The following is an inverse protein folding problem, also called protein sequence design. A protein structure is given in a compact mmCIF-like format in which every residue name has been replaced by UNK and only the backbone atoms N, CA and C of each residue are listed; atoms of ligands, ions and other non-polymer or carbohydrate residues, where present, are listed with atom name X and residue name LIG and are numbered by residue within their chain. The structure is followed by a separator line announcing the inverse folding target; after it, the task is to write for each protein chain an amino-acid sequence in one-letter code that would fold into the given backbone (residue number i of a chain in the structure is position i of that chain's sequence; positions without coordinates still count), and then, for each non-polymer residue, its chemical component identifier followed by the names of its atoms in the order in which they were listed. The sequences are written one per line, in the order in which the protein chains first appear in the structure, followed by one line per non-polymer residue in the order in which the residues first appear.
data_IF_419237721299
#
_entry.id   IF_419237721299
#
_cell.length_a   1.000
_cell.length_b   1.000
_cell.length_c   1.000
_cell.angle_alpha   90.00
_cell.angle_beta   90.00
_cell.angle_gamma   90.00
#
_symmetry.space_group_name_H-M   'P 1'
#
loop_
_entity.id
_entity.type
_entity.pdbx_description
1 polymer ?
#
# COMPACT_ATOMS: atom_id res chain seq x y z
N UNK A 1 -6.83 -28.17 15.47
CA UNK A 1 -5.83 -27.22 15.33
C UNK A 1 -5.90 -25.94 16.19
N UNK A 2 -4.74 -25.55 16.47
CA UNK A 2 -4.96 -24.64 17.77
C UNK A 2 -5.20 -23.53 16.75
N UNK A 3 -6.39 -22.34 17.07
CA UNK A 3 -7.25 -21.28 16.63
C UNK A 3 -6.12 -20.24 17.01
N UNK A 4 -4.93 -19.65 16.49
CA UNK A 4 -3.97 -18.96 16.86
C UNK A 4 -4.85 -17.77 17.16
N UNK A 5 -5.21 -17.47 18.39
CA UNK A 5 -6.02 -16.30 18.91
C UNK A 5 -4.71 -15.16 18.62
N UNK A 6 -5.14 -14.45 17.60
CA UNK A 6 -3.84 -12.99 17.70
C UNK A 6 -4.32 -12.72 18.85
N UNK A 7 -2.46 -12.45 19.44
CA UNK A 7 -2.22 -11.84 20.54
C UNK A 7 -2.47 -10.57 20.74
N UNK A 8 -3.74 -10.06 21.88
CA UNK A 8 -4.07 -8.78 21.95
C UNK A 8 -2.57 -8.16 21.97
N UNK A 9 -1.83 -8.00 21.78
CA UNK A 9 -0.73 -7.30 22.10
C UNK A 9 0.09 -6.79 20.68
N UNK A 10 0.02 -8.27 19.61
CA UNK A 10 0.48 -8.10 18.60
C UNK A 10 -0.59 -6.89 18.13
N UNK A 11 -1.83 -7.35 17.65
CA UNK A 11 -3.18 -6.43 17.42
C UNK A 11 -2.53 -5.03 17.38
N UNK A 12 -2.40 -4.69 18.72
CA UNK A 12 -2.08 -3.35 19.23
C UNK A 12 -0.83 -2.48 18.71
N UNK A 13 0.62 -3.70 19.03
CA UNK A 13 1.48 -3.59 18.29
C UNK A 13 1.62 -2.87 16.77
N UNK A 14 0.97 -3.52 16.02
CA UNK A 14 0.52 -3.25 14.40
C UNK A 14 0.01 -1.66 14.06
N UNK A 15 -1.59 -2.36 15.29
CA UNK A 15 -2.10 -0.91 15.18
C UNK A 15 -1.57 0.69 15.48
N UNK A 16 -0.54 0.31 16.50
CA UNK A 16 0.25 1.75 16.83
C UNK A 16 1.11 2.09 15.55
N UNK A 17 1.91 1.14 15.15
CA UNK A 17 2.99 1.22 14.83
C UNK A 17 2.80 1.56 13.52
N UNK A 18 1.27 1.19 12.60
CA UNK A 18 1.31 1.39 11.19
C UNK A 18 0.65 3.28 11.75
N UNK A 19 -0.29 3.27 12.59
CA UNK A 19 -0.57 4.61 13.05
C UNK A 19 0.39 5.30 13.23
N UNK A 20 1.65 5.49 13.79
CA UNK A 20 2.97 6.53 13.77
C UNK A 20 2.94 6.40 12.31
N UNK A 21 3.13 5.81 11.47
CA UNK A 21 3.20 5.10 10.02
C UNK A 21 2.93 6.30 9.10
N UNK A 22 1.61 6.30 9.63
CA UNK A 22 0.11 7.54 8.66
C UNK A 22 0.60 8.90 9.09
N UNK A 23 1.09 9.28 10.81
CA UNK A 23 1.93 10.63 10.77
C UNK A 23 2.81 10.65 9.82
N UNK A 24 3.65 9.88 10.39
CA UNK A 24 5.35 10.32 9.85
C UNK A 24 5.14 10.71 8.00
N UNK A 25 4.17 9.62 7.42
CA UNK A 25 3.99 9.56 6.31
C UNK A 25 3.74 10.70 5.45
N UNK A 26 2.60 11.33 6.30
CA UNK A 26 2.03 12.90 6.33
C UNK A 26 2.64 13.97 6.56
N UNK A 27 3.84 13.86 7.34
CA UNK A 27 5.08 14.73 7.51
C UNK A 27 5.64 14.81 6.48
N UNK A 28 6.46 13.46 5.55
CA UNK A 28 7.29 12.95 4.76
C UNK A 28 6.85 13.42 3.70
N UNK A 29 5.48 13.22 3.45
CA UNK A 29 4.78 13.34 2.25
C UNK A 29 4.85 15.04 1.78
N UNK A 30 4.39 15.82 2.70
CA UNK A 30 4.92 17.74 2.62
C UNK A 30 5.49 17.80 2.38
N UNK A 31 7.18 17.15 2.58
CA UNK A 31 8.55 17.45 2.40
C UNK A 31 9.05 16.85 0.86
N UNK A 32 8.09 15.43 0.65
CA UNK A 32 8.43 15.23 -0.88
C UNK A 32 7.77 16.11 -1.48
N UNK A 33 6.71 15.88 -1.59
CA UNK A 33 5.66 17.20 -2.16
C UNK A 33 6.15 18.37 -2.34
N UNK A 34 6.80 19.26 -1.37
CA UNK A 34 7.56 20.66 -2.05
C UNK A 34 8.67 20.37 -2.47
N UNK A 35 9.60 19.46 -2.26
CA UNK A 35 10.57 19.14 -3.31
C UNK A 35 10.48 18.14 -4.80
N UNK A 36 9.56 17.89 -4.76
CA UNK A 36 9.03 17.55 -5.91
C UNK A 36 8.47 18.81 -6.93
N UNK A 37 7.78 19.88 -6.18
CA UNK A 37 7.72 20.86 -6.92
C UNK A 37 8.70 21.70 -7.41
N UNK A 38 9.86 21.58 -7.08
CA UNK A 38 11.12 22.20 -7.38
C UNK A 38 11.72 21.33 -8.07
N UNK A 39 11.58 20.51 -8.79
CA UNK A 39 12.01 19.10 -9.80
C UNK A 39 12.19 20.30 -11.77
N UNK A 40 13.13 19.77 -12.31
CA UNK A 40 13.48 20.23 -13.71
C UNK A 40 11.84 19.97 -14.23
N UNK A 41 10.87 18.68 -13.85
CA UNK A 41 9.79 18.27 -14.04
C UNK A 41 8.63 18.08 -13.44
N UNK A 42 8.42 19.22 -12.66
CA UNK A 42 7.42 19.21 -11.61
C UNK A 42 5.79 18.74 -11.25
N UNK A 43 5.36 18.77 -12.61
CA UNK A 43 4.14 18.19 -13.31
C UNK A 43 4.90 16.66 -12.40
N UNK A 44 5.66 15.95 -13.44
CA UNK A 44 5.71 14.64 -13.34
C UNK A 44 5.99 14.31 -11.89
N UNK A 45 7.18 15.04 -11.55
CA UNK A 45 7.81 14.33 -10.38
C UNK A 45 6.15 14.69 -9.44
N UNK A 46 5.48 15.83 -8.84
CA UNK A 46 4.35 15.73 -8.19
C UNK A 46 3.11 14.80 -8.65
N UNK A 47 3.17 14.89 -9.82
CA UNK A 47 2.18 13.05 -9.97
C UNK A 47 2.35 12.06 -9.49
N UNK A 48 3.99 11.52 -9.80
CA UNK A 48 4.74 10.30 -8.87
C UNK A 48 4.88 10.29 -8.04
N UNK A 49 4.81 11.38 -7.34
CA UNK A 49 5.04 11.15 -5.35
C UNK A 49 4.23 11.26 -5.04
N UNK A 50 2.77 12.26 -5.52
CA UNK A 50 1.47 11.69 -5.10
C UNK A 50 0.79 9.83 -5.46
N UNK A 51 0.91 9.46 -6.47
CA UNK A 51 0.78 8.40 -6.35
C UNK A 51 1.79 7.05 -5.42
N UNK A 52 2.78 7.48 -5.41
CA UNK A 52 3.97 6.95 -4.35
C UNK A 52 2.86 7.04 -2.74
N UNK A 53 3.16 8.38 -2.11
CA UNK A 53 1.91 9.11 -1.02
C UNK A 53 0.84 7.98 -0.89
N UNK A 54 -0.26 8.04 -2.05
CA UNK A 54 -1.31 7.41 -1.73
C UNK A 54 -1.57 5.73 -1.97
N UNK A 55 -0.25 4.96 -2.46
CA UNK A 55 -0.05 3.66 -2.14
C UNK A 55 0.30 3.49 -0.61
N UNK A 56 1.37 4.23 -0.65
CA UNK A 56 2.28 4.30 1.21
C UNK A 56 0.79 4.35 1.78
N UNK A 57 0.11 5.45 2.13
CA UNK A 57 -0.81 5.79 2.80
C UNK A 57 -2.16 5.10 3.20
N UNK A 58 -2.78 4.35 1.88
CA UNK A 58 -3.21 3.42 1.51
C UNK A 58 -3.17 2.27 2.18
N UNK A 59 -1.92 1.94 2.53
CA UNK A 59 -1.51 -0.02 3.28
C UNK A 59 -1.59 0.92 4.73
N UNK A 60 -1.19 1.80 5.32
CA UNK A 60 -1.04 2.06 6.44
C UNK A 60 -2.51 2.38 7.37
N UNK A 61 -3.17 2.83 6.48
CA UNK A 61 -4.47 3.19 7.15
C UNK A 61 -5.79 1.90 7.10
N UNK A 62 -5.23 1.50 5.88
CA UNK A 62 -5.76 -0.21 5.57
C UNK A 62 -5.58 -1.13 7.10
N UNK A 63 -4.60 -1.41 7.11
CA UNK A 63 -3.36 -1.95 8.43
C UNK A 63 -4.23 -1.56 9.85
N UNK A 64 -3.69 -0.26 10.19
CA UNK A 64 -4.08 0.44 10.80
C UNK A 64 -5.40 0.10 11.35
N UNK A 65 -6.78 0.23 10.58
CA UNK A 65 -7.70 0.13 11.04
C UNK A 65 -8.27 -1.38 11.03
N UNK A 66 -7.76 -2.24 9.75
CA UNK A 66 -7.83 -3.88 10.31
C UNK A 66 -7.66 -4.58 11.52
N UNK A 67 -6.28 -3.92 12.63
CA UNK A 67 -5.53 -4.15 13.26
C UNK A 67 -6.55 -3.75 15.12
N UNK A 68 -7.12 -2.53 14.57
CA UNK A 68 -7.39 -1.76 15.80
C UNK A 68 -9.05 -2.55 15.43
N UNK A 69 -9.42 -2.89 14.67
CA UNK A 69 -10.95 -3.41 14.49
C UNK A 69 -11.26 -4.48 15.41
N UNK A 70 -12.43 -5.10 16.03
CA UNK A 70 -13.02 -5.73 16.78
C UNK A 70 -13.27 -6.93 15.77
N UNK A 71 -12.80 -7.98 15.88
CA UNK A 71 -13.51 -9.56 15.47
C UNK A 71 -15.24 -9.19 14.79
N UNK A 72 -15.63 -9.48 13.48
CA UNK A 72 -16.34 -9.83 13.08
C UNK A 72 -16.48 -9.13 11.26
N UNK A 73 -17.19 -9.30 10.72
CA UNK A 73 -17.26 -9.30 9.37
C UNK A 73 -17.01 -8.39 8.72
N UNK A 74 -16.54 -6.90 9.60
CA UNK A 74 -16.01 -5.63 9.43
C UNK A 74 -14.44 -6.19 9.30
N UNK A 75 -13.80 -6.58 10.24
CA UNK A 75 -12.87 -7.06 10.39
C UNK A 75 -12.16 -8.02 9.22
N UNK A 76 -13.01 -9.13 8.61
CA UNK A 76 -12.63 -9.80 7.40
C UNK A 76 -12.50 -9.04 6.26
N UNK A 77 -13.92 -8.30 5.84
CA UNK A 77 -13.87 -7.30 5.00
C UNK A 77 -12.22 -6.30 5.11
N UNK A 78 -11.71 -5.81 5.79
CA UNK A 78 -10.85 -4.91 6.25
C UNK A 78 -9.44 -5.82 6.11
N UNK A 79 -9.31 -7.09 6.54
CA UNK A 79 -8.23 -8.01 6.01
C UNK A 79 -8.37 -7.95 4.46
N UNK A 80 -9.25 -7.77 3.68
CA UNK A 80 -8.79 -8.02 2.06
C UNK A 80 -8.25 -6.58 2.14
N UNK A 81 -8.94 -5.47 2.36
CA UNK A 81 -7.87 -4.58 2.16
C UNK A 81 -6.33 -4.12 2.75
N UNK A 82 -6.07 -4.51 3.54
CA UNK A 82 -4.74 -4.59 4.26
C UNK A 82 -3.80 -5.66 3.24
N UNK A 83 -4.74 -6.43 2.81
CA UNK A 83 -3.36 -7.51 2.16
C UNK A 83 -3.64 -7.12 1.15
N UNK A 84 -4.04 -6.39 0.11
CA UNK A 84 -4.50 -5.63 -1.17
C UNK A 84 -3.77 -4.70 -1.55
N UNK A 85 -3.71 -3.50 -0.54
CA UNK A 85 -3.28 -2.21 -0.20
C UNK A 85 -1.78 -2.32 -0.61
N UNK A 86 -0.94 -3.39 0.49
CA UNK A 86 0.21 -4.09 0.01
C UNK A 86 1.13 -3.61 -1.79
N UNK A 87 0.19 -4.45 -2.18
CA UNK A 87 0.50 -4.46 -3.55
C UNK A 87 0.35 -3.12 -4.68
N UNK A 88 -0.74 -2.28 -4.06
CA UNK A 88 -0.48 -0.64 -4.12
C UNK A 88 0.20 -0.12 -3.53
N UNK A 89 0.87 -0.36 -2.59
CA UNK A 89 1.82 0.52 -1.97
C UNK A 89 3.28 0.31 -3.00
N UNK A 90 3.70 -1.24 -3.00
CA UNK A 90 4.52 -1.23 -4.15
C UNK A 90 4.74 -1.20 -5.33
N UNK A 91 3.87 -1.07 -6.29
CA UNK A 91 3.60 -0.12 -7.30
C UNK A 91 3.85 1.08 -7.46
N UNK A 92 3.14 1.88 -6.42
CA UNK A 92 3.59 2.87 -6.30
C UNK A 92 4.80 3.95 -5.51
N UNK A 93 5.55 2.57 -4.51
CA UNK A 93 7.31 2.87 -4.80
C UNK A 93 7.71 2.98 -5.63
N UNK A 94 7.25 2.11 -7.01
CA UNK A 94 8.53 1.96 -8.20
C UNK A 94 7.79 3.11 -9.27
N UNK A 95 7.07 3.97 -8.82
CA UNK A 95 5.99 4.60 -9.69
C UNK A 95 7.23 5.87 -9.90
N UNK A 96 8.06 6.78 -9.40
CA UNK A 96 8.65 7.53 -9.06
C UNK A 96 9.81 6.97 -9.57
N UNK A 97 10.29 6.06 -8.99
CA UNK A 97 11.69 5.66 -9.63
C UNK A 97 11.48 5.08 -11.08
N UNK A 98 10.75 4.85 -11.69
CA UNK A 98 10.38 4.32 -13.01
C UNK A 98 10.24 5.84 -14.18
N UNK A 99 9.36 6.53 -14.03
CA UNK A 99 8.98 7.29 -14.51
C UNK A 99 9.96 8.63 -14.58
N UNK A 100 10.51 9.00 -13.09
CA UNK A 100 11.41 10.01 -13.07
C UNK A 100 12.71 9.66 -13.51
N UNK A 101 13.73 8.33 -13.16
CA UNK A 101 14.83 8.30 -13.40
C UNK A 101 14.78 7.19 -14.57
N UNK A 102 14.27 6.10 -14.35
CA UNK A 102 14.64 5.22 -15.97
C UNK A 102 13.50 5.60 -16.62
N UNK A 103 12.74 6.25 -16.90
CA UNK A 103 11.76 7.00 -18.07
C UNK A 103 13.05 7.72 -19.47
N UNK A 104 13.89 8.19 -18.45
CA UNK A 104 14.95 8.57 -19.69
C UNK A 104 16.49 7.41 -19.84
N UNK A 105 16.36 6.68 -19.55
CA UNK A 105 17.02 5.36 -19.63
C UNK A 105 16.45 4.37 -21.32
N UNK A 106 16.33 5.04 -22.24
CA UNK A 106 16.17 3.72 -23.63
C UNK A 106 14.65 3.36 -23.12
N UNK A 107 13.82 3.99 -22.12
CA UNK A 107 12.61 3.28 -22.72
C UNK A 107 12.07 2.35 -21.41
N UNK A 108 12.93 1.84 -20.54
CA UNK A 108 12.94 0.55 -19.91
C UNK A 108 11.92 1.12 -18.22
N UNK A 109 11.90 2.36 -18.33
CA UNK A 109 10.81 3.35 -17.51
C UNK A 109 9.78 2.61 -17.52
N UNK A 110 9.02 2.93 -18.55
CA UNK A 110 7.79 2.55 -19.03
C UNK A 110 7.75 1.03 -19.07
N UNK A 111 8.20 0.60 -19.16
CA UNK A 111 8.25 -0.95 -19.38
C UNK A 111 8.32 -2.09 -17.80
N UNK A 112 8.91 -1.17 -17.10
CA UNK A 112 9.07 -1.49 -15.81
C UNK A 112 7.39 -1.33 -14.49
N UNK A 113 7.36 0.19 -15.39
CA UNK A 113 6.52 0.88 -14.63
C UNK A 113 4.62 -0.38 -15.20
N UNK A 114 4.68 -0.76 -16.02
CA UNK A 114 3.77 -1.32 -16.64
C UNK A 114 3.86 -3.02 -16.43
N UNK A 115 4.79 -3.25 -16.05
CA UNK A 115 4.76 -4.76 -15.61
C UNK A 115 4.57 -4.50 -13.85
N UNK A 116 5.18 -3.24 -13.15
CA UNK A 116 5.10 -3.63 -11.78
C UNK A 116 3.57 -3.59 -11.30
N UNK A 117 3.08 -2.44 -12.02
CA UNK A 117 0.95 -1.72 -12.15
C UNK A 117 0.43 -2.83 -12.70
N UNK A 118 0.39 -3.53 -13.63
CA UNK A 118 -0.06 -5.29 -13.90
C UNK A 118 0.28 -6.13 -13.01
N UNK A 119 1.10 -6.54 -12.63
CA UNK A 119 1.39 -7.05 -11.13
C UNK A 119 0.67 -6.83 -10.34
N UNK A 120 0.72 -5.55 -9.67
CA UNK A 120 0.17 -5.11 -8.61
C UNK A 120 -1.83 -5.32 -8.98
N UNK A 121 -1.76 -5.14 -9.75
CA UNK A 121 -3.55 -5.37 -10.09
C UNK A 121 -3.86 -6.79 -10.03
N UNK A 122 -3.47 -7.64 -10.55
CA UNK A 122 -3.56 -8.93 -10.51
C UNK A 122 -3.12 -9.74 -8.87
N UNK A 123 -2.44 -9.14 -8.73
CA UNK A 123 -2.30 -9.39 -7.16
C UNK A 123 -3.42 -9.01 -6.35
N UNK A 124 -3.42 -7.60 -6.03
CA UNK A 124 -4.70 -7.51 -5.88
C UNK A 124 -5.89 -8.18 -5.60
N UNK A 125 -5.94 -8.09 -6.92
CA UNK A 125 -7.30 -9.08 -7.57
C UNK A 125 -7.54 -10.65 -6.72
N UNK A 126 -5.87 -10.71 -6.98
CA UNK A 126 -6.44 -12.65 -6.18
C UNK A 126 -6.03 -12.48 -4.63
N UNK A 127 -5.31 -11.52 -4.23
CA UNK A 127 -5.84 -11.36 -2.44
C UNK A 127 -7.31 -11.30 -2.46
N UNK A 128 -8.37 -10.73 -3.16
CA UNK A 128 -9.24 -10.63 -2.39
C UNK A 128 -10.26 -12.10 -2.76
N UNK A 129 -10.00 -12.38 -4.16
CA UNK A 129 -10.18 -14.30 -4.27
C UNK A 129 -9.71 -15.03 -2.98
N UNK A 130 -8.54 -15.39 -3.07
CA UNK A 130 -8.13 -15.81 -2.06
C UNK A 130 -8.86 -16.06 -0.63
N UNK A 131 -9.04 -15.08 -0.25
CA UNK A 131 -9.75 -14.11 1.22
C UNK A 131 -10.97 -14.91 0.84
N UNK A 132 -11.68 -14.85 0.19
CA UNK A 132 -12.86 -15.51 -0.18
C UNK A 132 -12.96 -16.60 0.19
N UNK A 133 -12.24 -17.76 -0.30
CA UNK A 133 -12.36 -19.21 -0.29
C UNK A 133 -11.68 -19.67 0.82
N UNK A 134 -10.55 -19.17 1.83
CA UNK A 134 -10.42 -19.33 3.18
C UNK A 134 -12.02 -19.16 4.32
N UNK A 135 -12.79 -17.81 3.76
CA UNK A 135 -14.14 -17.92 4.99
C UNK A 135 -15.08 -18.65 4.32
N UNK A 136 -15.39 -19.02 2.91
CA UNK A 136 -16.28 -20.15 2.69
C UNK A 136 -15.27 -21.48 3.53
N UNK A 137 -14.09 -21.78 3.88
CA UNK A 137 -13.65 -22.97 4.57
C UNK A 137 -14.32 -23.18 6.03
N UNK A 138 -14.41 -22.33 6.75
CA UNK A 138 -14.68 -21.85 8.44
C UNK A 138 -16.01 -21.88 8.59
N UNK A 139 -17.33 -21.88 7.84
CA UNK A 139 -18.39 -22.15 7.70
C UNK A 139 -18.46 -23.27 7.47
#
# INVERSE_FOLDING_TARGET
MKNKRYNHIEEWANTLSHGIGILLGIVAGYFLLEKASENMEPQWAVACVSVYLAGMLSSYVSSTWYHGSRPGKLKEVLRKFDHGAIYLHIAGTYTPFTLLVLRHAGGWGWGIFAFVWLSAIAGFILSFKKLKEHSNLET
#
